data_IF_851654883594
#
_entry.id   IF_851654883594
#
_cell.length_a   1.000
_cell.length_b   1.000
_cell.length_c   1.000
_cell.angle_alpha   90.00
_cell.angle_beta   90.00
_cell.angle_gamma   90.00
#
_symmetry.space_group_name_H-M   'P 1'
#
loop_
_entity.id
_entity.type
_entity.pdbx_description
1 polymer ?
#
# COMPACT_ATOMS: atom_id res chain seq x y z
N UNK A 1 13.34 -7.04 6.99
CA UNK A 1 13.81 -5.89 7.70
C UNK A 1 12.73 -4.89 8.29
N UNK A 2 11.79 -4.11 7.34
CA UNK A 2 10.88 -3.61 8.32
C UNK A 2 10.24 -4.12 9.37
N UNK A 3 10.20 -5.43 9.58
CA UNK A 3 9.10 -5.54 10.74
C UNK A 3 9.88 -6.16 11.80
N UNK A 4 11.47 -6.21 12.19
CA UNK A 4 12.05 -6.23 13.07
C UNK A 4 12.38 -4.73 13.68
N UNK A 5 12.31 -3.81 13.18
CA UNK A 5 11.87 -2.14 13.58
C UNK A 5 10.80 -2.13 13.77
N UNK A 6 9.83 -2.88 14.07
CA UNK A 6 8.12 -2.40 14.44
C UNK A 6 7.28 -2.04 13.01
N UNK A 7 7.85 -1.65 12.30
CA UNK A 7 7.17 -1.09 10.99
C UNK A 7 5.88 -2.53 10.59
N UNK A 8 4.53 -1.66 10.52
CA UNK A 8 3.94 -2.76 10.22
C UNK A 8 3.23 -2.45 8.18
N UNK A 9 3.26 -3.20 7.74
CA UNK A 9 3.54 -3.38 6.16
C UNK A 9 2.08 -3.37 5.73
N UNK A 10 1.66 -2.97 4.64
CA UNK A 10 0.68 -3.24 3.98
C UNK A 10 0.95 -3.02 2.16
N UNK A 11 0.49 -4.04 1.58
CA UNK A 11 0.56 -4.82 0.24
C UNK A 11 -0.68 -3.71 -0.30
N UNK A 12 -0.49 -2.85 -1.36
CA UNK A 12 -1.84 -2.24 -1.84
C UNK A 12 -1.39 -3.23 -3.63
N UNK A 13 -2.04 -4.08 -4.24
CA UNK A 13 -1.56 -4.31 -5.56
C UNK A 13 -3.11 -4.64 -6.31
N UNK A 14 -3.15 -4.11 -7.63
CA UNK A 14 -3.57 -3.92 -8.67
C UNK A 14 -4.25 -5.36 -9.00
N UNK A 15 -3.34 -6.40 -9.15
CA UNK A 15 -3.54 -8.02 -9.56
C UNK A 15 -4.54 -8.84 -8.81
N UNK A 16 -4.87 -9.52 -8.83
CA UNK A 16 -5.70 -10.74 -8.30
C UNK A 16 -5.13 -11.05 -7.04
N UNK A 17 -5.98 -11.61 -6.36
CA UNK A 17 -5.74 -12.51 -5.13
C UNK A 17 -4.27 -13.36 -5.76
N UNK A 18 -4.27 -14.46 -6.29
CA UNK A 18 -3.86 -15.44 -6.77
C UNK A 18 -2.28 -14.76 -7.01
N UNK A 19 -2.27 -14.07 -8.28
CA UNK A 19 -1.13 -13.60 -8.69
C UNK A 19 -0.43 -12.57 -7.71
N UNK A 20 -1.15 -11.58 -7.08
CA UNK A 20 -0.76 -11.06 -5.67
C UNK A 20 0.80 -12.11 -4.85
N UNK A 21 -0.48 -13.52 -4.81
CA UNK A 21 0.22 -14.33 -3.56
C UNK A 21 1.27 -15.09 -4.31
N UNK A 22 1.07 -15.08 -5.70
CA UNK A 22 2.55 -15.97 -6.28
C UNK A 22 3.38 -14.78 -6.40
N UNK A 23 3.82 -13.45 -6.57
CA UNK A 23 4.21 -12.36 -6.61
C UNK A 23 5.38 -12.25 -5.47
N UNK A 24 4.14 -12.51 -4.30
CA UNK A 24 5.47 -12.11 -2.83
C UNK A 24 5.81 -13.82 -2.75
N UNK A 25 5.23 -14.18 -2.78
CA UNK A 25 6.20 -15.96 -2.22
C UNK A 25 7.00 -15.96 -3.36
N UNK A 26 7.53 -15.56 -4.68
CA UNK A 26 8.79 -15.35 -5.59
C UNK A 26 9.90 -14.21 -4.60
N UNK A 27 9.76 -13.49 -4.01
CA UNK A 27 10.25 -12.63 -3.51
C UNK A 27 11.26 -12.98 -1.88
N UNK A 28 10.43 -14.04 -1.47
CA UNK A 28 11.12 -14.63 -0.30
C UNK A 28 10.45 -13.99 1.11
N UNK A 29 9.99 -13.07 0.98
CA UNK A 29 9.52 -11.68 2.42
C UNK A 29 8.17 -11.68 2.98
N UNK A 30 7.18 -12.54 1.94
CA UNK A 30 6.05 -12.08 2.57
C UNK A 30 4.85 -13.14 1.88
N UNK A 31 3.87 -13.31 2.58
CA UNK A 31 3.88 -13.63 4.15
C UNK A 31 4.72 -14.83 4.76
N UNK A 32 5.70 -15.14 4.26
CA UNK A 32 6.71 -16.30 4.61
C UNK A 32 7.54 -16.34 5.83
N UNK A 33 6.93 -15.81 6.66
CA UNK A 33 7.50 -16.58 8.32
C UNK A 33 6.75 -17.29 9.53
N UNK A 34 4.77 -17.72 8.91
CA UNK A 34 3.96 -18.34 9.25
C UNK A 34 3.31 -17.15 10.01
N UNK A 35 3.27 -16.03 10.18
CA UNK A 35 2.54 -14.61 10.57
C UNK A 35 1.12 -14.87 10.14
N UNK A 36 -0.02 -14.43 10.59
CA UNK A 36 -0.97 -13.92 10.25
C UNK A 36 -0.92 -12.76 9.43
N UNK A 37 -1.27 -12.84 8.15
CA UNK A 37 -1.32 -11.71 7.18
C UNK A 37 -2.78 -11.84 7.00
N UNK A 38 -3.23 -10.78 7.40
CA UNK A 38 -4.64 -10.33 6.37
C UNK A 38 -4.80 -10.31 5.01
N UNK A 39 -5.75 -10.88 4.62
CA UNK A 39 -5.65 -10.75 2.79
C UNK A 39 -6.96 -10.44 2.35
N UNK A 40 -7.21 -9.23 1.97
CA UNK A 40 -8.63 -8.82 1.28
C UNK A 40 -8.70 -8.31 -0.08
N UNK A 41 -9.92 -8.64 -0.59
CA UNK A 41 -9.80 -7.85 -2.22
C UNK A 41 -10.44 -6.20 -1.95
N UNK A 42 -10.01 -5.64 -3.17
CA UNK A 42 -10.58 -4.38 -2.91
C UNK A 42 -11.73 -3.60 -2.73
N UNK A 43 -12.94 -4.37 -3.40
CA UNK A 43 -14.17 -4.03 -2.87
C UNK A 43 -14.31 -4.18 -1.45
N UNK A 44 -14.06 -4.99 -0.91
CA UNK A 44 -14.56 -6.02 0.17
C UNK A 44 -13.61 -5.08 1.63
N UNK A 45 -11.91 -4.78 0.93
CA UNK A 45 -11.04 -3.88 1.97
C UNK A 45 -11.93 -2.45 2.08
N UNK A 46 -12.54 -1.55 1.20
CA UNK A 46 -13.22 0.06 2.09
C UNK A 46 -14.03 -0.70 2.55
N UNK A 47 -14.79 -1.80 3.11
CA UNK A 47 -15.96 -1.77 4.36
C UNK A 47 -15.05 -2.28 5.49
N UNK A 48 -13.68 -2.93 5.24
CA UNK A 48 -13.24 -3.35 6.62
C UNK A 48 -12.32 -2.77 7.21
N UNK A 49 -11.61 -1.35 6.46
CA UNK A 49 -10.39 -0.95 6.83
C UNK A 49 -11.11 0.37 7.94
N UNK A 50 -11.71 0.07 8.99
CA UNK A 50 -12.26 0.51 9.77
C UNK A 50 -11.09 1.33 10.92
N UNK A 51 -11.20 1.94 11.96
CA UNK A 51 -10.40 2.55 13.03
C UNK A 51 -10.04 1.42 14.06
N UNK A 52 -11.16 0.76 14.01
CA UNK A 52 -11.35 -0.73 14.88
C UNK A 52 -10.17 -1.88 14.38
N UNK A 53 -10.29 -2.06 13.07
CA UNK A 53 -9.16 -2.81 12.20
C UNK A 53 -8.13 -2.58 12.00
N UNK A 54 -7.72 -1.21 12.21
CA UNK A 54 -6.67 -1.13 12.23
C UNK A 54 -5.99 -1.08 13.51
N UNK A 55 -6.51 -0.76 14.93
CA UNK A 55 -6.14 -1.12 16.03
C UNK A 55 -5.85 -2.38 16.25
N UNK A 56 -6.50 -3.52 15.82
CA UNK A 56 -6.41 -4.88 15.61
C UNK A 56 -5.40 -5.41 15.36
N UNK A 57 -4.72 -4.49 14.21
CA UNK A 57 -3.61 -5.16 13.17
C UNK A 57 -2.40 -4.60 13.28
N UNK A 58 -2.26 -3.18 13.84
CA UNK A 58 -0.93 -2.97 13.89
C UNK A 58 -0.05 -3.59 14.67
N UNK A 59 1.31 -4.01 14.04
CA UNK A 59 2.23 -4.32 14.90
C UNK A 59 1.89 -6.16 15.07
N UNK A 60 0.65 -6.23 14.97
CA UNK A 60 0.35 -7.90 14.71
C UNK A 60 -0.01 -8.91 13.58
N UNK A 61 -0.15 -8.21 12.50
CA UNK A 61 -0.16 -8.52 11.64
C UNK A 61 0.04 -7.79 10.00
N UNK A 62 0.47 -7.97 8.82
CA UNK A 62 0.79 -7.57 8.16
C UNK A 62 -0.23 -7.38 6.99
N UNK A 63 -0.87 -6.68 6.47
CA UNK A 63 -2.50 -6.61 5.12
C UNK A 63 -1.44 -6.30 3.77
N UNK A 64 -2.85 -7.57 3.35
CA UNK A 64 -2.48 -7.40 1.94
C UNK A 64 -3.86 -7.01 1.12
N UNK A 65 -3.91 -6.22 0.14
CA UNK A 65 -5.10 -5.79 -0.58
C UNK A 65 -4.87 -6.32 -1.75
N UNK A 66 -5.36 -6.45 -2.23
CA UNK A 66 -5.49 -7.34 -3.55
C UNK A 66 -6.33 -6.59 -4.54
N UNK A 67 -6.69 -7.06 -5.70
CA UNK A 67 -7.54 -6.11 -6.87
C UNK A 67 -7.82 -4.45 -6.39
N UNK A 68 -7.06 -3.48 -5.65
CA UNK A 68 -6.78 -2.49 -5.77
C UNK A 68 -7.36 -1.66 -6.60
N UNK A 69 -8.64 -0.82 -7.12
CA UNK A 69 -8.53 -0.04 -8.06
C UNK A 69 -7.56 1.22 -7.40
N UNK A 70 -7.60 2.44 -7.76
CA UNK A 70 -6.56 3.81 -7.65
C UNK A 70 -7.51 4.44 -6.61
N UNK A 71 -8.44 4.30 -6.34
CA UNK A 71 -9.39 4.88 -4.99
C UNK A 71 -8.98 4.06 -4.26
N UNK A 72 -9.40 2.80 -3.96
CA UNK A 72 -9.11 2.03 -2.46
C UNK A 72 -7.76 2.25 -2.08
N UNK A 73 -6.87 2.06 -2.86
CA UNK A 73 -5.50 2.89 -2.31
C UNK A 73 -5.48 3.74 -1.48
N UNK A 74 -5.90 4.98 -2.17
CA UNK A 74 -6.66 6.10 -1.15
C UNK A 74 -7.65 5.89 -0.16
N UNK A 75 -8.14 5.72 -0.08
CA UNK A 75 -9.05 5.15 1.09
C UNK A 75 -8.35 4.62 1.98
N UNK A 76 -7.41 3.58 2.02
CA UNK A 76 -6.39 2.73 2.57
C UNK A 76 -5.39 3.50 3.37
N UNK A 77 -4.69 4.52 2.55
CA UNK A 77 -3.69 5.69 3.11
C UNK A 77 -4.43 6.59 4.17
N UNK A 78 -5.75 7.11 3.71
CA UNK A 78 -6.36 7.79 4.53
C UNK A 78 -6.94 7.66 5.78
N UNK A 79 -7.53 6.16 5.53
CA UNK A 79 -7.82 5.46 6.57
C UNK A 79 -6.91 5.14 8.12
N UNK A 80 -5.11 4.97 7.38
CA UNK A 80 -3.71 5.02 7.79
C UNK A 80 -3.53 5.70 8.43
N UNK A 81 -3.80 7.31 7.84
CA UNK A 81 -3.45 8.27 8.72
C UNK A 81 -4.53 8.66 9.68
N UNK A 82 -5.32 8.78 9.49
CA UNK A 82 -6.76 8.98 10.35
C UNK A 82 -6.79 8.12 11.75
N UNK A 83 -6.16 6.75 11.55
CA UNK A 83 -6.58 5.48 12.79
C UNK A 83 -5.79 6.22 13.87
N UNK A 84 -4.36 6.68 13.34
CA UNK A 84 -3.18 6.56 14.56
C UNK A 84 -2.70 8.17 14.10
N UNK A 85 -2.56 9.62 14.51
CA UNK A 85 -2.18 10.44 14.65
C UNK A 85 -0.29 10.20 15.29
N UNK A 86 -0.23 9.43 15.55
CA UNK A 86 1.15 9.05 16.19
C UNK A 86 2.39 8.33 15.19
N UNK A 87 1.46 8.10 14.27
CA UNK A 87 2.01 6.78 13.57
C UNK A 87 2.58 8.13 11.82
N UNK A 88 3.56 8.17 11.27
CA UNK A 88 4.28 7.94 10.21
C UNK A 88 3.64 6.83 8.89
N UNK A 89 2.85 7.32 8.07
CA UNK A 89 2.46 6.56 6.85
C UNK A 89 3.20 7.15 5.81
N UNK A 90 4.24 5.47 5.41
CA UNK A 90 5.10 6.20 4.21
C UNK A 90 4.25 5.13 3.23
N UNK A 91 4.23 5.63 2.02
CA UNK A 91 3.48 4.94 0.94
C UNK A 91 4.93 4.77 0.05
N UNK A 92 5.14 3.54 -0.86
CA UNK A 92 6.17 3.70 -1.79
C UNK A 92 5.38 2.89 -3.20
N UNK A 93 5.33 3.53 -4.09
CA UNK A 93 4.56 3.71 -5.58
C UNK A 93 5.52 3.53 -6.81
N UNK A 94 5.02 2.88 -7.86
CA UNK A 94 5.72 3.32 -8.69
C UNK A 94 4.61 3.40 -10.63
N UNK A 95 3.34 3.86 -9.71
CA UNK A 95 2.36 3.86 -11.24
C UNK A 95 2.02 4.84 -11.07
N UNK A 96 1.06 5.55 -11.79
CA UNK A 96 0.11 6.53 -11.93
C UNK A 96 -1.15 5.95 -10.99
N UNK A 97 -1.21 4.80 -10.83
CA UNK A 97 -2.56 4.80 -10.36
C UNK A 97 -2.20 4.52 -8.42
N UNK A 98 -0.81 4.74 -8.32
CA UNK A 98 -0.71 5.16 -6.88
C UNK A 98 -0.31 6.39 -6.24
N UNK A 99 -0.30 7.29 -7.37
CA UNK A 99 -0.30 8.78 -7.08
C UNK A 99 -1.16 9.22 -6.10
N UNK A 100 -2.48 9.57 -6.33
CA UNK A 100 -3.70 10.07 -5.40
C UNK A 100 -3.56 9.59 -3.80
N UNK A 101 -3.26 8.35 -3.87
CA UNK A 101 -2.90 7.57 -2.32
C UNK A 101 -1.36 8.53 -1.74
N UNK A 102 -0.43 8.54 -2.46
CA UNK A 102 0.61 9.26 -1.99
C UNK A 102 0.76 10.87 -1.39
N UNK A 103 -0.10 11.00 -2.03
CA UNK A 103 -0.73 12.81 -1.86
C UNK A 103 -0.90 12.39 -0.53
N UNK A 104 -1.93 11.51 -0.33
CA UNK A 104 -2.21 11.49 1.22
C UNK A 104 -1.52 10.73 2.27
N UNK A 105 -0.52 10.54 1.59
CA UNK A 105 0.97 9.29 2.58
C UNK A 105 1.60 10.90 3.70
N UNK A 106 1.82 10.19 4.62
CA UNK A 106 2.72 11.57 4.98
C UNK A 106 4.45 11.66 4.58
N UNK A 107 4.55 10.58 4.23
CA UNK A 107 5.99 10.62 3.92
C UNK A 107 5.30 9.59 2.25
N UNK A 108 5.99 10.21 0.82
CA UNK A 108 5.89 9.23 -0.54
C UNK A 108 7.25 9.38 -1.36
N UNK A 109 7.13 7.82 -1.59
CA UNK A 109 8.71 8.02 -2.10
C UNK A 109 7.92 6.79 -4.10
N UNK A 110 8.61 8.05 -4.69
CA UNK A 110 8.35 6.96 -6.12
C UNK A 110 9.25 6.13 -6.56
N UNK A 111 9.22 5.12 -7.04
CA UNK A 111 9.95 3.97 -7.32
C UNK A 111 10.02 4.30 -9.59
N UNK A 112 10.95 4.41 -10.15
CA UNK A 112 11.00 4.48 -11.25
C UNK A 112 11.07 3.27 -11.83
N UNK A 113 9.52 3.02 -12.71
CA UNK A 113 9.68 1.64 -13.60
C UNK A 113 11.04 1.80 -14.63
N UNK A 114 12.05 1.47 -14.42
CA UNK A 114 13.26 1.36 -15.33
C UNK A 114 12.55 0.70 -16.68
N UNK A 115 12.07 0.99 -17.62
CA UNK A 115 11.30 0.75 -18.64
C UNK A 115 10.97 1.54 -19.38
N UNK A 116 12.51 2.25 -20.00
CA UNK A 116 13.11 2.51 -21.50
C UNK A 116 12.46 4.13 -21.61
N UNK A 117 11.18 5.13 -20.83
CA UNK A 117 10.52 5.91 -20.90
C UNK A 117 10.66 6.70 -20.12
N UNK A 118 11.21 7.83 -20.26
CA UNK A 118 11.50 9.10 -19.54
C UNK A 118 10.62 9.04 -18.20
N UNK A 119 11.07 9.56 -17.02
CA UNK A 119 10.34 10.30 -16.30
C UNK A 119 8.91 10.80 -16.18
N UNK A 120 8.31 10.05 -15.81
CA UNK A 120 6.76 11.25 -15.94
C UNK A 120 6.53 12.05 -14.65
N UNK A 121 8.13 13.14 -14.85
CA UNK A 121 7.81 13.89 -13.29
C UNK A 121 6.13 14.80 -13.28
N UNK A 122 5.48 14.16 -12.54
CA UNK A 122 4.21 14.81 -12.13
C UNK A 122 4.29 16.06 -11.49
N UNK A 123 4.21 17.32 -11.43
CA UNK A 123 4.56 18.44 -10.68
C UNK A 123 3.42 18.33 -9.55
N UNK A 124 4.05 18.60 -8.06
CA UNK A 124 3.44 18.74 -7.09
C UNK A 124 2.11 19.10 -6.71
N UNK A 125 1.65 19.95 -7.58
CA UNK A 125 0.49 20.61 -8.38
C UNK A 125 -0.37 19.80 -8.75
N UNK A 126 -0.35 18.79 -9.55
CA UNK A 126 -0.72 17.81 -10.00
C UNK A 126 -1.50 17.60 -11.38
N UNK A 127 -0.79 18.55 -12.57
CA UNK A 127 -1.00 18.87 -14.02
C UNK A 127 -0.08 18.37 -14.52
N UNK A 128 -0.67 17.18 -15.28
CA UNK A 128 0.37 16.41 -16.48
C UNK A 128 1.37 17.87 -17.27
N UNK A 129 2.79 17.66 -17.49
CA UNK A 129 3.83 18.14 -18.28
C UNK A 129 3.45 17.97 -19.61
N UNK A 130 2.87 18.72 -20.00
CA UNK A 130 2.69 19.01 -21.23
C UNK A 130 4.30 18.89 -22.38
#
# INVERSE_FOLDING_TARGET
EARRMGVTVVVCSCDTKTATEASLAKTGGYPHRGGPAVVLEGPFAEATLTDEFWAQTYGARDVVVCSCQPRTKTTIVESLVRSDPTRVVAMVGASVSAWPAMRRAHVSCAVPLLDGAGWATVPVDGRPLA
#
